data_IF_600911754556
#
_entry.id   IF_600911754556
#
_cell.length_a   1.000
_cell.length_b   1.000
_cell.length_c   1.000
_cell.angle_alpha   90.00
_cell.angle_beta   90.00
_cell.angle_gamma   90.00
#
_symmetry.space_group_name_H-M   'P 1'
#
loop_
_entity.id
_entity.type
_entity.pdbx_description
1 polymer ?
#
# COMPACT_ATOMS: atom_id res chain seq x y z
N UNK A 1 -46.49 -35.40 -36.17
CA UNK A 1 -46.01 -35.57 -34.44
C UNK A 1 -44.33 -35.91 -34.43
N UNK A 2 -43.42 -34.68 -34.62
CA UNK A 2 -42.34 -34.67 -34.05
C UNK A 2 -41.59 -34.52 -32.68
N UNK A 3 -41.22 -35.56 -32.86
CA UNK A 3 -40.58 -36.48 -31.89
C UNK A 3 -39.34 -35.79 -30.86
N UNK A 4 -39.66 -35.21 -29.85
CA UNK A 4 -38.23 -34.16 -29.35
C UNK A 4 -37.46 -34.86 -28.60
N UNK A 5 -36.62 -34.77 -29.21
CA UNK A 5 -35.34 -35.09 -28.32
C UNK A 5 -34.99 -34.67 -27.29
N UNK A 6 -34.76 -35.61 -26.22
CA UNK A 6 -34.58 -34.79 -24.65
C UNK A 6 -32.64 -34.28 -25.12
N UNK A 7 -32.33 -33.25 -25.06
CA UNK A 7 -30.72 -32.75 -24.97
C UNK A 7 -30.35 -33.82 -23.41
N UNK A 8 -29.39 -34.72 -24.44
CA UNK A 8 -28.94 -35.20 -22.66
C UNK A 8 -27.86 -34.20 -22.33
N UNK A 9 -28.15 -33.84 -21.41
CA UNK A 9 -27.55 -32.82 -20.28
C UNK A 9 -26.20 -33.30 -20.46
N UNK A 10 -25.00 -32.25 -20.68
CA UNK A 10 -23.68 -32.23 -20.12
C UNK A 10 -24.21 -32.11 -18.69
N UNK A 11 -23.45 -33.64 -18.14
CA UNK A 11 -24.11 -33.96 -16.29
C UNK A 11 -23.70 -32.66 -15.68
N UNK A 12 -25.49 -32.12 -15.25
CA UNK A 12 -25.47 -31.10 -14.58
C UNK A 12 -24.92 -31.33 -13.22
N UNK A 13 -23.75 -30.60 -13.12
CA UNK A 13 -23.70 -30.38 -11.46
C UNK A 13 -24.93 -29.91 -10.60
N UNK A 14 -25.41 -30.96 -9.78
CA UNK A 14 -26.58 -30.24 -8.85
C UNK A 14 -26.07 -28.90 -8.67
N UNK A 15 -27.70 -28.37 -8.86
CA UNK A 15 -28.21 -26.79 -8.57
C UNK A 15 -27.44 -26.63 -6.78
N UNK A 16 -27.97 -27.52 -6.44
CA UNK A 16 -27.30 -27.80 -5.22
C UNK A 16 -25.38 -27.99 -4.65
N UNK A 17 -24.68 -27.73 -5.95
CA UNK A 17 -22.92 -27.69 -6.25
C UNK A 17 -22.66 -26.27 -6.42
N UNK A 18 -23.81 -24.95 -6.71
CA UNK A 18 -23.23 -23.98 -6.67
C UNK A 18 -22.32 -23.87 -5.59
N UNK A 19 -21.33 -23.70 -5.85
CA UNK A 19 -19.88 -23.48 -4.98
C UNK A 19 -20.16 -22.18 -4.47
N UNK A 20 -21.05 -22.23 -3.38
CA UNK A 20 -21.00 -20.32 -2.78
C UNK A 20 -19.48 -20.04 -2.88
N UNK A 21 -19.29 -18.44 -3.53
CA UNK A 21 -17.95 -18.14 -3.61
C UNK A 21 -17.27 -18.08 -2.46
N UNK A 22 -16.16 -18.63 -2.16
CA UNK A 22 -15.48 -18.97 -0.92
C UNK A 22 -15.53 -17.26 -0.04
N UNK A 23 -15.68 -17.17 0.99
CA UNK A 23 -15.60 -15.55 1.60
C UNK A 23 -14.97 -14.78 1.81
N UNK A 24 -14.84 -14.22 0.85
CA UNK A 24 -13.72 -13.34 1.04
C UNK A 24 -12.75 -12.41 2.14
N UNK A 25 -11.52 -12.68 2.36
CA UNK A 25 -10.64 -12.89 3.26
C UNK A 25 -10.22 -11.03 3.12
N UNK A 26 -11.04 -9.62 4.38
CA UNK A 26 -10.88 -8.49 4.27
C UNK A 26 -9.84 -7.90 4.46
N UNK A 27 -8.34 -8.61 4.96
CA UNK A 27 -7.41 -8.03 5.33
C UNK A 27 -6.63 -8.02 3.30
N UNK A 28 -5.90 -6.97 3.82
CA UNK A 28 -4.83 -6.55 2.84
C UNK A 28 -3.31 -7.15 3.10
N UNK A 29 -2.55 -7.30 2.44
CA UNK A 29 -1.20 -7.86 2.42
C UNK A 29 -1.00 -8.76 3.81
N UNK A 30 -2.03 -9.73 3.43
CA UNK A 30 -2.18 -10.62 4.54
C UNK A 30 -1.61 -11.78 4.74
N UNK A 31 -1.06 -12.28 3.48
CA UNK A 31 0.33 -13.35 3.43
C UNK A 31 1.68 -12.90 3.68
N UNK A 32 1.65 -13.16 4.75
CA UNK A 32 3.21 -12.88 5.81
C UNK A 32 4.37 -14.12 5.01
N UNK A 33 3.92 -14.91 4.34
CA UNK A 33 4.58 -15.61 3.19
C UNK A 33 5.57 -14.82 2.21
N UNK A 34 4.74 -13.81 1.80
CA UNK A 34 4.89 -13.18 1.11
C UNK A 34 4.46 -11.88 0.68
N UNK A 35 5.22 -11.29 1.97
CA UNK A 35 4.35 -9.67 2.09
C UNK A 35 4.99 -8.60 1.35
N UNK A 36 4.02 -7.27 1.15
CA UNK A 36 4.84 -6.21 0.47
C UNK A 36 4.97 -5.45 1.40
N UNK A 37 6.04 -5.02 1.50
CA UNK A 37 6.89 -3.39 2.20
C UNK A 37 7.66 -2.84 1.29
N UNK A 38 6.95 -1.92 0.61
CA UNK A 38 7.47 -0.93 0.04
C UNK A 38 8.54 -0.16 0.82
N UNK A 39 8.67 0.17 2.14
CA UNK A 39 9.63 1.42 2.45
C UNK A 39 10.35 0.22 3.70
N UNK A 40 10.21 -1.36 3.02
CA UNK A 40 11.12 -2.23 4.00
C UNK A 40 10.02 -2.99 5.34
N UNK A 41 10.95 -4.24 5.62
CA UNK A 41 10.22 -4.69 6.72
C UNK A 41 10.69 -3.78 8.11
N UNK A 42 9.40 -3.30 8.77
CA UNK A 42 9.34 -2.27 9.97
C UNK A 42 10.20 -0.97 9.74
N UNK A 43 9.95 -0.56 8.03
CA UNK A 43 10.23 0.89 7.81
C UNK A 43 8.80 1.65 8.33
N UNK A 44 9.28 2.97 8.16
CA UNK A 44 8.29 3.93 8.22
C UNK A 44 7.15 4.36 7.14
N UNK A 45 5.58 4.80 7.62
CA UNK A 45 5.24 5.63 6.39
C UNK A 45 5.32 6.81 6.64
N UNK A 46 5.86 7.68 6.53
CA UNK A 46 5.97 9.10 7.02
C UNK A 46 6.60 8.45 8.78
N UNK A 47 5.81 9.34 9.74
CA UNK A 47 6.42 9.33 11.21
C UNK A 47 5.62 7.89 12.11
N UNK A 48 5.26 6.79 11.45
CA UNK A 48 4.33 5.62 11.76
C UNK A 48 4.93 4.88 11.11
N UNK A 49 5.32 3.47 12.36
CA UNK A 49 6.06 2.99 12.02
C UNK A 49 5.09 1.22 11.52
N UNK A 50 5.62 0.79 10.93
CA UNK A 50 4.96 -0.80 10.36
C UNK A 50 5.85 -1.85 9.70
N UNK A 51 4.93 -2.94 10.49
CA UNK A 51 5.52 -3.68 10.39
C UNK A 51 6.27 -4.62 8.69
N UNK A 52 4.76 -4.02 7.80
CA UNK A 52 4.88 -3.97 6.83
C UNK A 52 3.77 -3.01 5.93
N UNK A 53 3.64 -3.12 4.70
CA UNK A 53 2.30 -1.73 4.11
C UNK A 53 1.14 -3.06 5.40
N UNK A 54 0.44 -1.69 4.72
CA UNK A 54 -0.73 -2.32 6.03
C UNK A 54 -0.68 -2.29 7.32
N UNK A 55 0.36 -2.80 7.61
CA UNK A 55 0.50 -3.56 8.84
C UNK A 55 1.31 -2.17 9.74
N UNK A 56 0.54 -1.70 11.02
CA UNK A 56 0.96 -0.44 11.78
C UNK A 56 1.80 -1.61 12.56
N UNK A 57 3.21 -1.42 13.47
CA UNK A 57 3.60 -1.76 14.69
C UNK A 57 3.76 -0.96 15.37
N UNK A 58 2.40 -1.51 16.57
CA UNK A 58 1.84 -0.59 17.56
C UNK A 58 3.34 -0.70 18.49
N UNK A 59 3.76 -1.75 18.69
CA UNK A 59 4.56 -2.34 19.58
C UNK A 59 5.64 -3.15 19.30
N UNK A 60 7.19 -3.41 19.87
CA UNK A 60 8.31 -4.62 19.42
C UNK A 60 8.47 -4.46 18.51
N UNK A 61 8.87 -5.71 17.58
CA UNK A 61 9.45 -5.94 16.94
C UNK A 61 9.59 -6.72 15.44
N UNK A 62 9.58 -6.79 14.88
CA UNK A 62 9.62 -7.91 13.30
C UNK A 62 10.75 -8.03 12.11
N UNK A 63 10.90 -8.97 12.25
CA UNK A 63 11.70 -9.29 10.79
C UNK A 63 11.02 -10.63 10.49
N UNK A 64 11.65 -10.43 8.73
CA UNK A 64 10.83 -11.23 7.73
C UNK A 64 11.24 -12.44 7.25
N UNK A 65 11.17 -13.86 6.74
CA UNK A 65 11.86 -13.99 5.89
C UNK A 65 11.12 -14.84 4.79
N UNK A 66 11.26 -14.50 3.30
CA UNK A 66 10.25 -15.06 2.14
C UNK A 66 10.01 -16.57 2.18
N UNK A 67 8.70 -16.60 1.85
CA UNK A 67 8.51 -18.16 2.00
C UNK A 67 8.30 -18.57 3.51
N UNK A 68 8.90 -18.18 4.77
CA UNK A 68 8.88 -18.54 6.03
C UNK A 68 7.94 -17.78 6.29
N UNK A 69 7.77 -16.58 6.37
CA UNK A 69 6.67 -16.07 7.30
C UNK A 69 7.34 -14.64 7.90
N UNK A 70 6.69 -13.69 8.73
CA UNK A 70 6.83 -12.42 9.62
C UNK A 70 6.81 -13.22 10.87
N UNK A 71 8.30 -12.78 11.14
CA UNK A 71 8.57 -12.96 12.51
C UNK A 71 8.19 -12.28 13.67
N UNK A 72 7.46 -12.07 14.77
CA UNK A 72 6.17 -10.63 15.20
C UNK A 72 7.09 -10.99 16.81
N UNK A 73 7.44 -10.03 17.22
CA UNK A 73 7.66 -10.06 18.76
C UNK A 73 6.96 -8.57 19.10
N UNK A 74 6.02 -8.82 19.64
CA UNK A 74 4.92 -7.40 19.80
C UNK A 74 3.33 -7.45 19.43
N UNK A 75 2.99 -6.31 18.67
CA UNK A 75 1.72 -6.01 18.64
C UNK A 75 2.19 -5.07 17.22
N UNK A 76 0.89 -5.84 15.89
CA UNK A 76 0.69 -5.49 14.66
C UNK A 76 -0.69 -4.75 14.19
N UNK A 77 -1.12 -3.93 13.98
CA UNK A 77 -2.47 -3.83 13.65
C UNK A 77 -3.16 -3.21 12.26
N UNK A 78 -3.66 -3.42 11.48
CA UNK A 78 -4.09 -3.23 10.50
C UNK A 78 -5.93 -2.84 10.36
N UNK A 79 -6.19 -1.48 10.00
CA UNK A 79 -7.32 -0.70 9.89
C UNK A 79 -8.07 -0.93 9.15
N UNK A 80 -9.71 -1.48 8.96
CA UNK A 80 -10.23 -1.58 7.62
C UNK A 80 -10.58 0.15 7.10
N UNK A 81 -10.41 -0.11 5.71
CA UNK A 81 -11.26 1.35 4.61
C UNK A 81 -12.40 0.83 5.28
N UNK A 82 -13.11 -0.34 5.26
CA UNK A 82 -14.80 -0.29 4.93
C UNK A 82 -15.04 -1.72 6.10
N UNK A 83 -14.98 -1.46 7.70
CA UNK A 83 -15.31 -2.62 8.66
C UNK A 83 -16.74 -3.08 8.06
N UNK A 84 -16.34 -4.64 8.41
CA UNK A 84 -18.06 -5.36 8.32
C UNK A 84 -19.04 -5.05 8.83
N UNK A 85 -19.92 -4.85 9.02
CA UNK A 85 -21.35 -5.12 9.50
C UNK A 85 -21.43 -6.39 9.95
N UNK A 86 -22.11 -6.86 11.11
CA UNK A 86 -22.46 -7.79 12.17
C UNK A 86 -21.38 -9.08 12.44
N UNK A 87 -21.78 -10.06 12.51
CA UNK A 87 -20.44 -11.01 13.65
C UNK A 87 -19.31 -11.69 12.18
N UNK A 88 -18.03 -11.16 13.01
CA UNK A 88 -17.05 -11.57 11.85
C UNK A 88 -16.21 -12.77 12.66
N UNK A 89 -15.35 -13.18 12.31
CA UNK A 89 -14.16 -14.58 12.81
C UNK A 89 -13.03 -14.11 11.96
N UNK A 90 -11.67 -14.14 13.14
CA UNK A 90 -10.53 -13.84 12.77
C UNK A 90 -9.79 -15.17 12.58
N UNK A 91 -8.49 -15.37 12.34
CA UNK A 91 -7.60 -16.61 11.85
C UNK A 91 -6.28 -15.49 11.77
N UNK A 92 -5.20 -16.88 12.46
CA UNK A 92 -4.04 -16.51 12.28
C UNK A 92 -3.18 -17.77 11.74
N UNK A 93 -2.53 -18.22 10.81
CA UNK A 93 -1.50 -19.32 10.62
C UNK A 93 -0.40 -19.34 10.93
N UNK A 94 0.10 -19.84 11.42
CA UNK A 94 1.41 -19.79 12.43
C UNK A 94 2.62 -21.14 11.88
N UNK A 95 3.97 -20.62 11.73
CA UNK A 95 4.84 -21.70 11.33
C UNK A 95 5.60 -22.22 12.65
N UNK A 96 5.58 -21.20 13.50
CA UNK A 96 6.12 -21.27 14.78
C UNK A 96 5.52 -20.57 15.71
N UNK A 97 5.57 -21.06 16.88
CA UNK A 97 5.03 -20.35 18.63
C UNK A 97 3.63 -20.10 18.46
N UNK A 98 3.23 -19.30 19.12
CA UNK A 98 1.82 -18.58 18.90
C UNK A 98 1.53 -17.31 19.08
N UNK A 99 0.35 -17.02 18.55
CA UNK A 99 -0.26 -15.41 18.16
C UNK A 99 -1.82 -15.27 18.96
N UNK A 100 -2.03 -14.00 19.51
CA UNK A 100 -3.60 -14.11 19.37
C UNK A 100 -3.76 -12.68 17.80
N UNK A 101 -5.33 -13.20 17.64
CA UNK A 101 -5.62 -12.02 16.95
C UNK A 101 -6.95 -12.09 17.30
N UNK A 102 -7.46 -10.56 17.08
CA UNK A 102 -8.53 -10.19 17.62
C UNK A 102 -9.31 -9.05 16.71
N UNK A 103 -10.42 -8.57 16.16
CA UNK A 103 -10.60 -7.69 15.71
C UNK A 103 -12.23 -7.40 16.65
N UNK A 104 -11.25 -5.71 16.43
CA UNK A 104 -12.70 -4.46 17.48
C UNK A 104 -12.44 -3.01 16.88
N UNK A 105 -13.60 -2.43 16.91
CA UNK A 105 -13.48 -1.08 16.32
C UNK A 105 -12.76 -0.44 14.90
N UNK A 106 -12.80 -1.61 14.02
CA UNK A 106 -12.86 -1.86 12.60
C UNK A 106 -11.13 -2.44 12.65
N UNK A 107 -10.86 -2.41 13.66
CA UNK A 107 -9.29 -3.27 13.22
C UNK A 107 -8.85 -4.14 13.80
N UNK A 108 -7.75 -5.21 13.15
CA UNK A 108 -7.57 -6.17 13.18
C UNK A 108 -6.12 -5.99 13.90
N UNK A 109 -6.18 -6.77 15.07
CA UNK A 109 -4.80 -6.59 15.79
C UNK A 109 -4.00 -8.16 15.95
N UNK A 110 -3.09 -8.39 15.75
CA UNK A 110 -2.47 -9.44 16.61
C UNK A 110 -1.20 -9.06 17.38
N UNK A 111 -1.02 -10.20 18.20
CA UNK A 111 0.17 -10.23 18.88
C UNK A 111 0.57 -11.25 19.28
N UNK A 112 2.00 -11.26 18.95
CA UNK A 112 2.90 -12.45 19.24
C UNK A 112 4.13 -12.32 20.33
N UNK A 113 4.88 -13.28 20.74
CA UNK A 113 5.99 -13.02 21.63
C UNK A 113 6.96 -13.74 20.59
N UNK A 114 7.23 -13.13 19.77
CA UNK A 114 8.26 -14.14 18.70
C UNK A 114 7.92 -15.26 18.01
N UNK A 115 6.26 -15.71 18.07
CA UNK A 115 6.02 -16.26 16.46
C UNK A 115 6.64 -16.00 15.78
N UNK A 116 6.50 -17.31 14.55
CA UNK A 116 6.26 -16.50 13.37
C UNK A 116 4.92 -16.84 12.11
N UNK A 117 4.44 -16.02 11.92
CA UNK A 117 3.24 -15.71 11.49
C UNK A 117 3.49 -16.08 9.82
N UNK A 118 2.37 -16.97 9.33
CA UNK A 118 2.30 -17.51 7.84
C UNK A 118 0.73 -16.26 7.13
N UNK A 119 -0.15 -16.04 7.71
CA UNK A 119 -1.29 -15.65 7.03
C UNK A 119 -1.96 -15.00 8.31
N UNK A 120 -3.01 -14.07 7.75
CA UNK A 120 -4.07 -13.95 8.93
C UNK A 120 -5.47 -13.54 8.02
N UNK A 121 -6.31 -13.90 8.73
CA UNK A 121 -7.85 -13.70 7.93
C UNK A 121 -8.48 -13.46 8.87
N UNK A 122 -9.78 -11.95 7.99
CA UNK A 122 -10.89 -11.92 8.98
C UNK A 122 -12.21 -11.94 7.94
N UNK A 123 -12.98 -13.25 8.44
CA UNK A 123 -14.06 -13.08 7.31
C UNK A 123 -15.56 -12.34 8.38
N UNK A 124 -16.49 -12.22 7.09
CA UNK A 124 -17.60 -11.59 7.32
C UNK A 124 -18.33 -12.73 7.93
N UNK A 125 -19.46 -12.88 8.92
CA UNK A 125 -19.78 -14.39 9.33
C UNK A 125 -19.27 -14.83 10.57
N UNK A 126 -20.23 -15.67 11.23
CA UNK A 126 -19.65 -16.36 11.90
C UNK A 126 -18.84 -18.02 11.92
N UNK A 127 -17.60 -18.09 12.11
CA UNK A 127 -16.92 -19.53 11.81
C UNK A 127 -16.05 -20.00 12.97
N UNK A 128 -15.73 -21.49 13.15
CA UNK A 128 -15.02 -21.78 13.74
C UNK A 128 -13.65 -22.44 13.21
N UNK A 129 -12.70 -22.71 14.22
CA UNK A 129 -11.68 -23.77 13.38
C UNK A 129 -12.10 -24.76 12.26
N UNK A 130 -12.88 -25.57 13.14
CA UNK A 130 -13.65 -26.53 12.11
C UNK A 130 -14.54 -26.04 10.83
N UNK A 131 -14.84 -24.92 10.51
CA UNK A 131 -15.77 -24.48 9.30
C UNK A 131 -14.90 -23.09 8.94
N UNK A 132 -13.74 -23.01 9.31
CA UNK A 132 -12.92 -21.73 8.66
C UNK A 132 -12.76 -21.98 7.48
N UNK A 133 -12.94 -21.09 6.17
CA UNK A 133 -12.99 -21.13 5.11
C UNK A 133 -11.16 -21.26 4.53
N UNK A 134 -11.15 -21.87 3.22
CA UNK A 134 -9.67 -22.46 3.41
C UNK A 134 -8.78 -20.99 2.41
N UNK A 135 -7.87 -20.78 3.17
CA UNK A 135 -6.94 -19.51 2.88
C UNK A 135 -6.23 -19.37 1.57
N UNK A 136 -6.89 -18.54 0.79
CA UNK A 136 -6.40 -18.22 -0.58
C UNK A 136 -5.47 -17.36 -0.87
N UNK A 137 -4.11 -17.19 -0.64
CA UNK A 137 -3.37 -15.99 -0.99
C UNK A 137 -4.15 -15.29 -1.81
N UNK A 138 -3.73 -14.13 -2.04
CA UNK A 138 -4.16 -12.89 -3.32
C UNK A 138 -3.04 -12.72 -4.38
N UNK A 139 -2.03 -13.09 -4.46
CA UNK A 139 -0.64 -13.49 -5.48
C UNK A 139 -0.27 -11.90 -5.04
N UNK A 140 1.20 -11.66 -5.03
CA UNK A 140 2.20 -10.15 -4.79
C UNK A 140 1.25 -9.12 -5.28
N UNK A 141 1.28 -9.32 -6.94
CA UNK A 141 0.61 -8.36 -7.84
C UNK A 141 -0.53 -7.61 -7.18
N UNK A 142 -1.32 -8.44 -6.44
CA UNK A 142 -3.02 -7.84 -6.34
C UNK A 142 -2.49 -7.32 -5.08
N UNK A 143 -1.91 -8.24 -4.17
CA UNK A 143 -1.42 -7.29 -2.54
C UNK A 143 -0.47 -6.04 -2.80
N UNK A 144 0.00 -6.06 -3.86
CA UNK A 144 0.72 -4.79 -4.04
C UNK A 144 -0.01 -3.50 -4.26
N UNK A 145 -1.17 -3.68 -5.49
CA UNK A 145 -1.97 -2.95 -6.30
C UNK A 145 -3.11 -2.42 -4.73
N UNK A 146 -3.37 -3.30 -3.93
CA UNK A 146 -4.24 -2.84 -2.80
C UNK A 146 -3.33 -2.20 -1.87
N UNK A 147 -2.10 -2.34 -1.45
CA UNK A 147 -1.10 -1.65 -0.69
C UNK A 147 -0.72 -0.12 -1.13
N UNK A 148 -0.49 0.04 -2.37
CA UNK A 148 -0.38 1.03 -3.09
C UNK A 148 -1.84 1.84 -3.19
N UNK A 149 -2.72 2.00 -3.01
CA UNK A 149 -4.01 2.65 -2.74
C UNK A 149 -3.53 3.88 -1.36
N UNK A 150 -3.04 2.92 -0.58
CA UNK A 150 -2.83 3.86 1.10
C UNK A 150 -1.44 4.11 1.30
N UNK A 151 -0.20 3.43 0.20
CA UNK A 151 0.96 4.07 0.38
C UNK A 151 1.93 3.68 -0.94
N UNK A 152 2.66 4.71 -1.45
CA UNK A 152 3.33 4.55 -2.41
C UNK A 152 4.65 5.38 -2.55
N UNK A 153 5.72 4.43 -2.25
CA UNK A 153 7.14 4.73 -2.41
C UNK A 153 8.10 4.48 -3.64
N UNK A 154 8.50 5.64 -4.16
CA UNK A 154 9.73 5.47 -4.86
C UNK A 154 11.08 5.69 -4.08
N UNK A 155 11.91 5.06 -4.51
CA UNK A 155 13.51 5.07 -4.13
C UNK A 155 14.13 6.49 -4.87
N UNK A 156 13.73 6.67 -6.16
CA UNK A 156 13.98 7.36 -7.02
C UNK A 156 13.46 7.89 -8.37
N UNK A 157 13.03 9.10 -8.15
CA UNK A 157 11.25 9.36 -9.25
C UNK A 157 12.18 10.50 -10.07
N UNK A 158 12.44 10.16 -11.42
CA UNK A 158 12.60 11.34 -12.84
C UNK A 158 11.53 12.28 -12.63
N UNK A 159 11.33 13.76 -12.51
CA UNK A 159 10.16 13.98 -13.15
C UNK A 159 10.75 15.68 -14.07
N UNK A 160 10.41 15.79 -14.87
CA UNK A 160 10.01 17.29 -15.64
C UNK A 160 9.47 17.89 -15.73
N UNK A 161 9.44 18.88 -14.66
CA UNK A 161 8.43 20.03 -14.33
C UNK A 161 8.51 21.09 -14.89
N UNK A 162 7.39 22.10 -14.74
CA UNK A 162 7.47 23.62 -15.12
C UNK A 162 7.80 24.53 -13.75
N UNK A 163 8.65 25.34 -13.55
CA UNK A 163 8.68 26.28 -13.03
C UNK A 163 7.67 27.81 -13.61
N UNK A 164 6.56 28.20 -12.81
CA UNK A 164 5.94 28.98 -12.98
C UNK A 164 6.52 30.37 -12.89
N UNK A 165 5.94 31.29 -13.93
CA UNK A 165 6.76 32.44 -14.12
C UNK A 165 6.84 33.62 -13.16
N UNK A 166 6.37 33.42 -11.62
CA UNK A 166 6.66 34.08 -10.43
C UNK A 166 8.13 32.98 -9.66
N UNK A 167 8.86 32.50 -10.33
CA UNK A 167 9.57 31.86 -10.27
C UNK A 167 9.80 31.29 -8.90
N UNK A 168 8.76 31.29 -7.67
CA UNK A 168 9.17 30.69 -6.42
C UNK A 168 8.17 28.98 -6.17
N UNK A 169 7.32 28.71 -7.06
CA UNK A 169 7.32 27.26 -6.92
C UNK A 169 7.11 26.39 -8.17
N UNK A 170 7.51 25.46 -7.77
CA UNK A 170 7.93 24.16 -9.25
C UNK A 170 6.73 22.85 -8.60
N UNK A 171 6.22 22.94 -9.52
CA UNK A 171 4.75 21.82 -10.43
C UNK A 171 5.63 20.96 -11.15
N UNK A 172 5.29 19.18 -10.13
CA UNK A 172 6.19 18.18 -10.52
C UNK A 172 4.73 17.45 -10.97
N UNK A 173 4.20 16.45 -11.64
CA UNK A 173 3.57 15.91 -12.59
C UNK A 173 3.93 14.67 -11.71
N UNK A 174 3.46 13.93 -11.01
CA UNK A 174 3.60 12.68 -10.69
C UNK A 174 2.21 11.37 -11.21
N UNK A 175 2.33 10.53 -12.07
CA UNK A 175 1.76 9.36 -12.18
C UNK A 175 1.85 8.40 -11.38
N UNK A 176 0.80 7.94 -10.45
CA UNK A 176 0.59 6.91 -9.28
C UNK A 176 0.70 5.47 -9.92
N UNK A 177 1.09 4.49 -9.52
CA UNK A 177 0.60 2.85 -10.09
C UNK A 177 -0.77 2.60 -10.44
N UNK A 178 -1.69 3.05 -9.34
CA UNK A 178 -2.74 2.78 -8.81
C UNK A 178 -3.49 4.22 -7.84
N UNK A 179 -4.99 4.21 -7.92
CA UNK A 179 -5.50 5.01 -7.89
C UNK A 179 -5.70 5.08 -5.99
N UNK A 180 -5.12 6.08 -5.10
CA UNK A 180 -5.21 6.42 -3.87
C UNK A 180 -6.29 6.13 -3.58
N UNK A 181 -6.61 5.83 -2.15
CA UNK A 181 -7.90 5.91 -1.61
C UNK A 181 -8.66 7.70 -1.47
N UNK A 182 -7.17 8.74 -0.98
CA UNK A 182 -7.40 9.86 -0.69
C UNK A 182 -6.58 10.85 -0.80
N UNK A 183 -6.75 11.68 -0.96
CA UNK A 183 -5.48 12.78 -1.18
C UNK A 183 -4.38 12.29 -0.28
N UNK A 184 -2.83 11.97 -0.64
CA UNK A 184 -1.78 11.25 0.11
C UNK A 184 -1.06 12.78 1.14
N UNK A 185 -0.34 12.74 1.83
CA UNK A 185 0.59 13.24 2.41
C UNK A 185 2.08 13.41 1.58
N UNK A 186 2.81 14.22 1.12
CA UNK A 186 3.94 13.82 0.44
C UNK A 186 4.99 14.04 1.15
N UNK A 187 6.43 13.48 1.12
CA UNK A 187 7.14 13.32 2.12
C UNK A 187 8.37 12.61 0.94
N UNK A 188 9.76 13.14 1.31
CA UNK A 188 11.03 13.43 0.58
C UNK A 188 12.28 13.61 1.22
N UNK A 189 13.22 12.40 0.98
CA UNK A 189 15.00 13.14 1.45
C UNK A 189 14.95 13.99 0.85
N UNK A 190 14.74 14.47 0.11
CA UNK A 190 15.77 15.17 -0.89
C UNK A 190 15.18 15.35 -2.40
N UNK A 191 16.17 16.38 -3.38
CA UNK A 191 16.00 15.95 -4.77
C UNK A 191 17.41 16.42 -5.23
N UNK A 192 18.04 16.53 -6.60
CA UNK A 192 18.79 16.36 -7.17
C UNK A 192 18.03 17.04 -8.41
N UNK A 193 18.41 18.25 -8.96
CA UNK A 193 18.14 19.09 -9.96
C UNK A 193 18.62 19.31 -11.08
N UNK A 194 18.58 19.58 -12.65
CA UNK A 194 19.22 20.55 -13.46
C UNK A 194 18.38 21.48 -13.92
N UNK A 195 18.15 22.66 -13.92
CA UNK A 195 17.86 23.67 -14.40
C UNK A 195 18.68 23.91 -15.43
N UNK A 196 17.45 23.76 -17.06
CA UNK A 196 18.50 24.27 -18.27
C UNK A 196 17.59 25.76 -18.21
N UNK A 197 18.57 26.71 -18.26
CA UNK A 197 17.68 27.97 -19.28
C UNK A 197 18.14 28.35 -19.92
N UNK A 198 17.85 28.72 -21.52
CA UNK A 198 18.20 28.80 -22.62
C UNK A 198 19.60 29.70 -22.97
N UNK A 199 20.15 29.98 -21.51
CA UNK A 199 21.78 30.69 -21.24
C UNK A 199 22.71 30.04 -20.34
N UNK A 200 21.69 29.37 -19.31
CA UNK A 200 22.44 28.99 -18.06
C UNK A 200 22.16 27.20 -17.49
N UNK A 201 23.15 26.58 -17.19
CA UNK A 201 22.74 25.30 -16.91
C UNK A 201 23.72 25.33 -15.74
N UNK A 202 22.32 25.24 -14.44
CA UNK A 202 23.11 24.31 -13.06
C UNK A 202 22.65 22.96 -13.13
N UNK A 203 23.75 22.65 -12.97
CA UNK A 203 23.62 21.36 -12.28
C UNK A 203 24.49 21.01 -11.18
N UNK A 204 23.51 20.96 -10.01
CA UNK A 204 23.62 19.95 -8.72
C UNK A 204 24.14 19.39 -8.55
N UNK A 205 25.15 18.40 -8.41
CA UNK A 205 25.54 17.03 -7.84
C UNK A 205 24.99 16.78 -5.94
N UNK A 206 24.75 17.74 -5.56
CA UNK A 206 24.42 17.69 -4.36
C UNK A 206 23.00 17.67 -3.87
N UNK A 207 22.44 17.10 -3.11
CA UNK A 207 20.97 16.43 -2.54
C UNK A 207 20.84 17.84 -1.79
N UNK A 208 19.56 18.37 -2.36
CA UNK A 208 18.94 19.36 -1.62
C UNK A 208 17.42 19.28 -1.00
N UNK A 209 17.16 19.44 0.30
CA UNK A 209 15.92 19.59 1.43
C UNK A 209 14.97 20.53 -0.29
N UNK A 210 13.74 19.89 0.63
CA UNK A 210 12.49 20.88 0.04
C UNK A 210 12.50 21.85 0.90
N UNK A 211 12.04 22.94 0.62
CA UNK A 211 11.48 23.60 1.30
C UNK A 211 9.93 23.64 1.90
N UNK A 212 9.61 22.92 1.18
CA UNK A 212 7.91 22.90 1.59
C UNK A 212 7.51 21.60 0.49
N UNK A 213 7.27 20.94 0.30
CA UNK A 213 6.37 19.57 -0.32
C UNK A 213 5.12 19.88 0.10
N UNK A 214 4.16 20.00 -1.05
CA UNK A 214 2.66 19.60 -0.53
C UNK A 214 2.27 19.43 -2.37
N UNK A 215 1.06 18.14 -1.90
CA UNK A 215 -0.29 18.32 -3.11
C UNK A 215 -0.41 19.56 -3.82
N UNK A 216 -0.87 19.81 -4.76
CA UNK A 216 -1.04 20.99 -5.30
C UNK A 216 -2.49 20.68 -6.04
N UNK A 217 -2.34 19.31 -6.64
CA UNK A 217 -3.22 18.70 -7.48
C UNK A 217 -3.54 17.58 -7.28
N UNK A 218 -4.56 16.56 -7.37
CA UNK A 218 -4.88 15.38 -7.17
C UNK A 218 -6.21 14.84 -7.31
N UNK A 219 -6.23 14.26 -8.68
CA UNK A 219 -7.23 13.18 -8.93
C UNK A 219 -7.13 11.55 -9.08
N UNK A 220 -6.80 11.08 -7.92
CA UNK A 220 -7.00 9.84 -7.08
C UNK A 220 -5.55 8.64 -8.07
N UNK A 221 -5.40 8.99 -9.27
CA UNK A 221 -4.00 8.09 -10.09
C UNK A 221 -3.00 9.43 -10.43
N UNK A 222 -3.30 10.67 -10.41
CA UNK A 222 -2.34 11.79 -10.43
C UNK A 222 -1.93 12.77 -9.70
N UNK A 223 -0.89 13.32 -9.26
CA UNK A 223 -1.04 14.53 -8.81
C UNK A 223 0.39 15.40 -9.13
N UNK A 224 0.30 16.42 -8.97
CA UNK A 224 1.22 17.55 -9.06
C UNK A 224 2.15 17.95 -7.40
N UNK A 225 2.89 17.58 -7.16
CA UNK A 225 3.54 17.97 -5.92
C UNK A 225 4.53 19.16 -6.51
N UNK A 226 4.33 19.99 -5.12
CA UNK A 226 4.51 21.76 -5.15
C UNK A 226 5.91 21.72 -4.48
N UNK A 227 7.05 22.59 -4.39
CA UNK A 227 7.77 23.42 -3.48
C UNK A 227 8.35 24.31 -3.81
N UNK A 228 8.65 25.67 -2.97
CA UNK A 228 9.12 26.62 -3.37
C UNK A 228 10.55 26.35 -3.23
N UNK A 229 11.42 27.09 -4.26
CA UNK A 229 12.74 27.06 -4.82
C UNK A 229 13.21 28.41 -4.22
N UNK A 230 13.74 28.68 -3.29
CA UNK A 230 14.23 29.97 -3.22
C UNK A 230 15.32 30.77 -3.94
N UNK A 231 15.81 30.28 -4.91
CA UNK A 231 17.16 30.01 -5.71
C UNK A 231 16.91 30.42 -7.32
N UNK A 232 15.94 31.05 -7.55
CA UNK A 232 15.14 31.37 -8.83
C UNK A 232 15.74 32.65 -8.84
N UNK A 233 16.52 33.12 -10.05
CA UNK A 233 16.93 34.61 -10.20
C UNK A 233 16.47 34.30 -12.02
N UNK A 234 15.37 35.35 -12.67
CA UNK A 234 15.33 35.15 -13.68
C UNK A 234 14.40 33.44 -14.42
N UNK A 235 12.71 33.75 -13.82
CA UNK A 235 12.26 32.89 -13.87
C UNK A 235 10.96 33.16 -15.44
N UNK A 236 11.30 32.82 -16.59
CA UNK A 236 10.94 33.04 -17.93
C UNK A 236 10.75 31.28 -18.08
N UNK A 237 9.52 30.14 -17.56
CA UNK A 237 9.50 29.08 -18.65
C UNK A 237 10.84 28.27 -18.71
N UNK A 238 11.03 27.91 -17.52
CA UNK A 238 12.50 26.98 -17.42
C UNK A 238 11.99 25.63 -17.47
N UNK A 239 12.70 24.57 -18.38
CA UNK A 239 12.33 22.98 -18.22
C UNK A 239 13.57 22.23 -17.10
N UNK A 240 12.72 22.55 -16.15
CA UNK A 240 13.46 21.53 -15.14
C UNK A 240 13.53 19.93 -14.95
N UNK A 241 14.46 19.31 -14.69
CA UNK A 241 14.25 18.06 -14.43
C UNK A 241 15.56 17.63 -13.16
N UNK A 242 14.18 16.70 -12.35
CA UNK A 242 14.67 16.74 -11.05
C UNK A 242 14.74 15.30 -10.42
N UNK A 243 15.59 14.69 -10.03
CA UNK A 243 15.71 13.23 -9.42
C UNK A 243 15.39 13.88 -7.74
N UNK A 244 13.86 13.05 -7.31
CA UNK A 244 13.32 13.47 -5.99
C UNK A 244 13.65 11.69 -5.37
N UNK A 245 14.51 11.52 -4.08
CA UNK A 245 14.88 10.53 -3.97
C UNK A 245 13.90 10.36 -2.27
N UNK A 246 13.88 8.51 -2.23
CA UNK A 246 12.79 8.64 -0.97
C UNK A 246 11.35 9.36 -0.84
N UNK A 247 10.48 9.35 -2.15
CA UNK A 247 9.63 10.05 -2.39
C UNK A 247 8.19 8.95 -1.96
N UNK A 248 7.81 9.38 -1.36
CA UNK A 248 6.27 8.83 -0.75
C UNK A 248 5.04 9.82 0.17
N UNK A 249 4.25 9.01 -1.11
CA UNK A 249 2.95 9.35 -0.82
C UNK A 249 1.95 8.61 0.02
N UNK A 250 1.49 8.65 1.61
CA UNK A 250 0.99 8.09 2.85
C UNK A 250 -0.72 8.54 2.79
N UNK A 251 -1.31 7.62 2.39
CA UNK A 251 -3.10 8.05 2.35
C UNK A 251 -3.17 6.71 3.56
N UNK A 252 -2.72 6.81 4.62
CA UNK A 252 -3.35 5.31 5.78
C UNK A 252 -4.49 5.96 6.04
N UNK A 253 -4.96 4.55 6.68
CA UNK A 253 -5.96 4.83 8.02
C UNK A 253 -5.25 4.30 8.85
N UNK A 254 -4.91 6.14 9.43
CA UNK A 254 -4.70 5.92 11.61
C UNK A 254 -5.48 5.47 11.99
#
# INVERSE_FOLDING_TARGET
>A
MQSIVPLHGFGGVPYSAVRKAAPKNLLDNSDFTNLVAQAGIGGNHGTTAYAADRWILDSGTVSYEAGVGLTLNGTIRQKLEFPPTGDTSTFVGMASGEASISYADGAVTITSSGGVLKWAALYAGVYTDATMPDYHPKGYGAELAECQRYYVWFDRYLSNGLLTSSATNYYMPISLPVAMRCQPTATSSGWIGRISTGYSKYTGSTKKAFNSLWISDFNGCRLSVCDSISTATDANNINVSFMVYDLEFCADIL
#
